data_IF_323766082842
#
_entry.id   IF_323766082842
#
_cell.length_a   1.000
_cell.length_b   1.000
_cell.length_c   1.000
_cell.angle_alpha   90.00
_cell.angle_beta   90.00
_cell.angle_gamma   90.00
#
_symmetry.space_group_name_H-M   'P 1'
#
loop_
_entity.id
_entity.type
_entity.pdbx_description
1 polymer ?
#
# COMPACT_ATOMS: atom_id res chain seq x y z
N UNK A 1 -12.65 -21.71 1.31
CA UNK A 1 -11.91 -20.78 0.44
C UNK A 1 -11.52 -19.96 1.16
N UNK A 2 -10.19 -19.40 1.71
CA UNK A 2 -9.35 -18.35 2.20
C UNK A 2 -9.92 -17.71 2.24
N UNK A 3 -10.26 -16.14 2.53
CA UNK A 3 -10.70 -14.70 2.70
C UNK A 3 -9.41 -14.36 2.01
N UNK A 4 -9.04 -13.64 1.01
CA UNK A 4 -7.71 -12.74 0.67
C UNK A 4 -7.50 -11.64 1.87
N UNK A 5 -6.31 -11.48 2.54
CA UNK A 5 -6.21 -10.48 2.90
C UNK A 5 -6.22 -8.77 3.59
N UNK A 6 -6.57 -8.41 2.07
CA UNK A 6 -7.74 -7.34 1.66
C UNK A 6 -8.75 -7.32 2.02
N UNK A 7 -9.36 -8.40 2.16
CA UNK A 7 -10.81 -8.93 2.33
C UNK A 7 -11.45 -9.04 3.94
N UNK A 8 -9.92 -9.14 4.74
CA UNK A 8 -10.16 -9.15 5.82
C UNK A 8 -10.43 -8.56 7.05
N UNK A 9 -11.10 -8.80 8.05
CA UNK A 9 -11.56 -7.61 9.12
C UNK A 9 -10.06 -7.45 10.16
N UNK A 10 -10.17 -6.29 10.13
CA UNK A 10 -8.77 -5.83 11.18
C UNK A 10 -9.32 -6.34 12.50
N UNK A 11 -8.53 -6.82 13.52
CA UNK A 11 -9.15 -7.16 14.85
C UNK A 11 -8.75 -5.65 15.92
N UNK A 12 -8.35 -5.13 15.70
CA UNK A 12 -8.52 -3.70 16.16
C UNK A 12 -9.17 -2.94 15.86
N UNK A 13 -9.72 -3.14 15.07
CA UNK A 13 -10.77 -1.88 14.56
C UNK A 13 -12.11 -2.55 15.12
N UNK A 14 -12.69 -3.82 15.58
CA UNK A 14 -13.69 -4.71 15.74
C UNK A 14 -14.85 -4.08 16.30
N UNK A 15 -14.37 -2.78 17.35
CA UNK A 15 -15.48 -1.92 18.13
C UNK A 15 -15.39 -0.57 17.41
N UNK A 16 -14.72 0.04 16.34
CA UNK A 16 -14.70 1.15 15.64
C UNK A 16 -15.55 2.30 15.75
N UNK A 17 -16.60 1.54 15.40
CA UNK A 17 -17.79 2.48 15.84
C UNK A 17 -18.25 3.34 16.87
N UNK A 18 -17.80 2.76 17.98
CA UNK A 18 -17.94 3.19 19.38
C UNK A 18 -17.20 3.97 20.19
N UNK A 19 -15.93 4.05 19.58
CA UNK A 19 -14.78 4.96 19.69
C UNK A 19 -14.88 6.36 19.66
N UNK A 20 -14.53 7.34 20.25
CA UNK A 20 -14.38 8.64 20.02
C UNK A 20 -13.54 8.75 18.77
N UNK A 21 -13.94 10.46 18.32
CA UNK A 21 -13.43 10.67 17.12
C UNK A 21 -11.54 10.77 17.13
N UNK A 22 -11.08 11.29 18.47
CA UNK A 22 -9.64 11.17 18.50
C UNK A 22 -9.30 9.45 18.70
N UNK A 23 -9.71 8.75 19.11
CA UNK A 23 -9.65 7.03 19.31
C UNK A 23 -9.44 6.48 17.77
N UNK A 24 -10.66 6.85 17.11
CA UNK A 24 -10.53 6.87 15.73
C UNK A 24 -9.35 7.19 14.54
N UNK A 25 -8.94 8.30 14.54
CA UNK A 25 -8.10 8.71 13.42
C UNK A 25 -6.66 8.53 14.57
N UNK A 26 -6.52 8.27 15.76
CA UNK A 26 -5.26 7.34 16.03
C UNK A 26 -4.84 6.03 15.67
N UNK A 27 -6.08 5.22 15.76
CA UNK A 27 -6.37 4.24 15.27
C UNK A 27 -5.98 4.06 13.95
N UNK A 28 -6.39 5.13 12.69
CA UNK A 28 -6.20 4.88 11.53
C UNK A 28 -4.46 5.37 11.56
N UNK A 29 -4.04 6.32 11.83
CA UNK A 29 -2.66 6.81 11.71
C UNK A 29 -1.66 5.56 12.34
N UNK A 30 -2.14 4.69 13.20
CA UNK A 30 -1.43 3.82 13.86
C UNK A 30 -0.98 2.41 12.74
N UNK A 31 -2.52 2.43 11.90
CA UNK A 31 -2.40 1.82 11.10
C UNK A 31 -1.77 2.23 9.37
N UNK A 32 -1.45 3.45 9.33
CA UNK A 32 -1.23 4.09 8.29
C UNK A 32 0.37 3.65 8.23
N UNK A 33 0.92 4.00 9.67
CA UNK A 33 2.59 4.15 9.99
C UNK A 33 3.18 2.61 9.67
N UNK A 34 2.36 1.58 9.79
CA UNK A 34 2.80 0.57 8.88
C UNK A 34 2.69 0.34 7.43
N UNK A 35 2.46 1.26 6.81
CA UNK A 35 3.13 1.50 5.28
C UNK A 35 4.12 1.43 4.95
N UNK A 36 5.31 2.20 5.79
CA UNK A 36 6.33 2.68 5.77
C UNK A 36 7.44 1.08 6.23
N UNK A 37 6.80 0.46 6.97
CA UNK A 37 7.66 -0.23 7.62
C UNK A 37 7.51 -1.58 6.43
N UNK A 38 6.54 -2.05 5.96
CA UNK A 38 6.12 -2.59 4.96
C UNK A 38 6.68 -2.29 3.53
N UNK A 39 7.00 -1.00 3.07
CA UNK A 39 7.55 -1.08 1.83
C UNK A 39 9.07 -0.90 2.19
N UNK A 40 9.91 -0.77 3.66
CA UNK A 40 10.92 -0.89 3.80
C UNK A 40 11.01 -2.88 3.43
N UNK A 41 10.66 -3.64 3.47
CA UNK A 41 10.99 -5.02 3.09
C UNK A 41 10.98 -5.32 2.29
N UNK A 42 10.41 -4.29 1.17
CA UNK A 42 10.40 -4.76 -0.20
C UNK A 42 11.46 -4.12 -1.43
N UNK A 43 12.19 -3.12 -0.93
CA UNK A 43 13.30 -2.09 -1.05
C UNK A 43 14.67 -2.85 -1.73
N UNK A 44 14.71 -4.48 -2.14
CA UNK A 44 15.37 -4.99 -2.44
C UNK A 44 14.78 -4.85 -4.39
N UNK A 45 13.71 -5.19 -3.90
CA UNK A 45 12.85 -5.49 -5.26
C UNK A 45 12.08 -4.22 -6.08
N UNK A 46 11.86 -3.00 -4.78
CA UNK A 46 12.19 -1.64 -5.56
C UNK A 46 13.26 -1.63 -6.49
N UNK A 47 14.06 -1.30 -6.02
CA UNK A 47 15.07 -1.42 -6.42
C UNK A 47 16.04 -1.92 -7.89
N UNK A 48 15.28 -3.72 -7.80
CA UNK A 48 15.51 -4.14 -9.20
C UNK A 48 14.29 -3.57 -10.09
N UNK A 49 13.48 -3.21 -9.93
CA UNK A 49 12.05 -2.82 -10.53
C UNK A 49 12.96 -1.35 -11.14
N UNK A 50 13.08 -0.23 -10.18
CA UNK A 50 13.96 1.19 -10.71
C UNK A 50 15.24 0.63 -11.70
N UNK A 51 15.81 0.00 -11.67
CA UNK A 51 17.04 -0.14 -12.64
C UNK A 51 16.81 -0.97 -13.30
N UNK A 52 15.79 -1.55 -13.71
CA UNK A 52 15.56 -1.85 -15.23
C UNK A 52 13.99 -1.00 -15.89
N UNK A 53 13.87 0.15 -15.33
CA UNK A 53 12.65 1.01 -15.67
C UNK A 53 13.77 2.22 -16.46
N UNK A 54 14.53 2.35 -15.51
CA UNK A 54 15.47 3.46 -16.16
C UNK A 54 16.82 2.96 -17.23
N UNK A 55 16.67 1.93 -17.00
CA UNK A 55 17.55 1.41 -18.82
C UNK A 55 16.48 1.31 -19.69
N UNK A 56 15.16 0.78 -19.73
CA UNK A 56 14.24 1.04 -20.70
C UNK A 56 14.01 2.81 -21.07
N UNK A 57 14.17 3.56 -20.10
CA UNK A 57 13.74 4.78 -20.42
C UNK A 57 15.11 5.43 -21.21
N UNK A 58 15.89 5.31 -20.67
CA UNK A 58 17.25 5.74 -21.30
C UNK A 58 17.39 5.21 -22.50
N UNK A 59 16.85 3.76 -22.91
CA UNK A 59 16.60 3.53 -24.52
C UNK A 59 15.58 3.91 -25.63
N UNK A 60 15.21 5.04 -24.87
CA UNK A 60 13.49 5.47 -25.49
C UNK A 60 12.36 4.89 -25.43
N UNK A 61 12.06 3.93 -24.39
CA UNK A 61 11.38 3.13 -24.15
C UNK A 61 10.13 4.21 -23.30
N UNK A 62 9.03 3.72 -22.59
CA UNK A 62 8.30 4.20 -21.76
C UNK A 62 7.55 3.38 -20.95
N UNK A 63 7.10 3.75 -19.66
CA UNK A 63 6.55 3.06 -18.37
C UNK A 63 5.16 3.49 -18.47
N UNK A 64 4.07 2.77 -18.22
CA UNK A 64 2.92 2.35 -18.43
C UNK A 64 2.22 1.98 -17.33
N UNK A 65 1.53 3.01 -16.25
CA UNK A 65 0.95 2.25 -15.16
C UNK A 65 -0.60 1.92 -15.77
N UNK A 66 -1.27 0.94 -15.32
CA UNK A 66 -2.99 0.64 -15.95
C UNK A 66 -2.97 0.16 -14.12
N UNK A 67 -4.36 0.47 -14.44
CA UNK A 67 -4.85 -0.17 -13.06
C UNK A 67 -6.92 0.64 -13.34
N UNK A 68 -7.59 -0.11 -11.75
CA UNK A 68 -9.06 0.17 -11.48
C UNK A 68 -9.26 1.40 -10.77
N UNK A 69 -10.15 1.93 -10.46
CA UNK A 69 -10.56 2.68 -8.84
C UNK A 69 -9.41 3.37 -8.13
N UNK A 70 -9.27 3.31 -6.80
CA UNK A 70 -8.17 4.04 -6.55
C UNK A 70 -6.67 3.82 -6.81
N UNK A 71 -6.30 2.22 -7.12
CA UNK A 71 -5.20 1.97 -7.84
C UNK A 71 -4.99 2.84 -9.55
N UNK A 72 -5.97 2.77 -10.27
CA UNK A 72 -5.53 3.27 -11.41
C UNK A 72 -5.87 4.62 -11.49
N UNK A 73 -5.85 5.58 -10.13
CA UNK A 73 -5.65 6.88 -10.37
C UNK A 73 -4.43 7.53 -9.57
N UNK A 74 -4.12 6.69 -8.72
CA UNK A 74 -2.74 6.88 -8.90
C UNK A 74 -1.51 6.27 -9.18
#
# INVERSE_FOLDING_TARGET
MLVPITEEENPRTARISELSVLEIVRLINDEDARVAEAVRQVLPQIAVAIEGIVARLGAGGRLFYTGTGTSGRL
#
